data_IF_752179071620
#
_entry.id   IF_752179071620
#
_cell.length_a   1.000
_cell.length_b   1.000
_cell.length_c   1.000
_cell.angle_alpha   90.00
_cell.angle_beta   90.00
_cell.angle_gamma   90.00
#
_symmetry.space_group_name_H-M   'P 1'
#
loop_
_entity.id
_entity.type
_entity.pdbx_description
1 polymer ?
#
# COMPACT_ATOMS: atom_id res chain seq x y z
N UNK A 1 2.11 47.62 -47.93
CA UNK A 1 2.38 46.24 -46.90
C UNK A 1 3.44 45.77 -47.48
N UNK A 2 4.65 46.97 -47.90
CA UNK A 2 5.76 46.61 -48.42
C UNK A 2 7.43 45.88 -47.64
N UNK A 3 7.58 46.75 -47.17
CA UNK A 3 8.06 46.37 -46.10
C UNK A 3 8.28 45.19 -44.84
N UNK A 4 6.89 44.71 -44.30
CA UNK A 4 6.35 43.33 -43.75
C UNK A 4 6.92 42.26 -45.10
N UNK A 5 6.80 42.26 -46.31
CA UNK A 5 7.60 41.33 -47.28
C UNK A 5 8.45 41.05 -47.29
N UNK A 6 9.38 42.00 -47.16
CA UNK A 6 10.83 42.05 -47.42
C UNK A 6 11.97 41.72 -45.95
N UNK A 7 10.91 41.69 -44.66
CA UNK A 7 11.64 41.68 -43.82
C UNK A 7 10.77 40.47 -42.94
N UNK A 8 9.99 40.04 -43.41
CA UNK A 8 9.54 38.98 -42.86
C UNK A 8 10.01 37.76 -43.75
N UNK A 9 11.21 37.56 -43.45
CA UNK A 9 11.74 35.90 -43.48
C UNK A 9 10.72 35.05 -42.45
N UNK A 10 9.69 35.14 -42.94
CA UNK A 10 8.82 33.67 -41.81
C UNK A 10 9.87 32.46 -42.63
N UNK A 11 10.39 32.30 -41.43
CA UNK A 11 11.20 30.95 -41.64
C UNK A 11 9.86 30.47 -40.85
N UNK A 12 9.31 30.08 -41.74
CA UNK A 12 8.23 28.82 -41.35
C UNK A 12 9.03 27.68 -41.00
N UNK A 13 9.88 27.73 -40.04
CA UNK A 13 11.06 26.36 -39.56
C UNK A 13 9.54 25.29 -39.55
N UNK A 14 9.54 24.22 -40.03
CA UNK A 14 8.70 22.63 -39.82
C UNK A 14 8.82 22.67 -38.59
N UNK A 15 8.65 23.29 -37.44
CA UNK A 15 8.79 23.03 -36.30
C UNK A 15 7.33 22.15 -35.79
N UNK A 16 6.56 21.49 -36.97
CA UNK A 16 5.38 21.34 -36.46
C UNK A 16 5.15 19.25 -37.29
N UNK A 17 6.23 18.69 -38.00
CA UNK A 17 6.38 17.48 -38.02
C UNK A 17 6.14 16.44 -37.05
N UNK A 18 7.19 17.07 -36.05
CA UNK A 18 7.70 15.63 -35.54
C UNK A 18 6.55 15.42 -34.08
N UNK A 19 6.23 16.73 -33.60
CA UNK A 19 5.42 16.59 -32.74
C UNK A 19 3.83 16.44 -32.89
N UNK A 20 3.53 16.76 -33.95
CA UNK A 20 2.38 16.46 -34.92
C UNK A 20 2.18 14.65 -35.31
N UNK A 21 3.79 14.15 -35.76
CA UNK A 21 3.15 12.55 -36.14
C UNK A 21 2.97 12.22 -35.15
N UNK A 22 3.89 12.33 -33.60
CA UNK A 22 3.97 11.45 -32.45
C UNK A 22 2.70 11.70 -32.49
N UNK A 23 1.77 12.65 -32.22
CA UNK A 23 0.59 13.14 -31.73
C UNK A 23 -0.28 12.32 -32.67
N UNK A 24 -0.46 11.95 -33.83
CA UNK A 24 -1.35 11.33 -34.72
C UNK A 24 -1.42 9.67 -34.49
N UNK A 25 -0.05 9.83 -34.18
CA UNK A 25 -0.12 7.70 -33.37
C UNK A 25 -0.75 7.71 -32.07
N UNK A 26 -0.10 8.77 -31.04
CA UNK A 26 -0.33 8.72 -29.64
C UNK A 26 -1.86 9.31 -29.17
N UNK A 27 -2.51 9.89 -30.24
CA UNK A 27 -3.70 9.76 -29.87
C UNK A 27 -5.00 9.67 -30.67
N UNK A 28 -4.52 8.52 -31.72
CA UNK A 28 -5.46 7.68 -32.61
C UNK A 28 -6.51 6.50 -32.07
N UNK A 29 -7.38 6.85 -32.08
CA UNK A 29 -9.04 6.19 -31.21
C UNK A 29 -8.42 4.78 -31.05
N UNK A 30 -7.70 4.18 -32.09
CA UNK A 30 -7.56 2.99 -31.40
C UNK A 30 -6.28 2.54 -31.21
N UNK A 31 -4.82 2.71 -31.39
CA UNK A 31 -3.54 2.55 -30.74
C UNK A 31 -3.43 3.75 -29.68
N UNK A 32 -3.78 4.89 -29.42
CA UNK A 32 -3.66 5.40 -28.51
C UNK A 32 -3.77 4.88 -27.06
N UNK A 33 -4.99 4.21 -27.21
CA UNK A 33 -5.41 3.29 -25.41
C UNK A 33 -4.48 2.22 -25.25
N UNK A 34 -3.67 1.32 -26.22
CA UNK A 34 -2.58 0.36 -26.33
C UNK A 34 -1.66 0.72 -25.99
N UNK A 35 -1.28 2.29 -26.54
CA UNK A 35 -0.03 2.51 -26.42
C UNK A 35 -0.28 3.09 -24.74
N UNK A 36 -1.55 3.99 -24.14
CA UNK A 36 -1.03 4.48 -23.46
C UNK A 36 -1.06 3.57 -22.26
N UNK A 37 -1.92 2.43 -22.47
CA UNK A 37 -1.34 1.20 -21.02
C UNK A 37 -0.63 0.92 -21.04
N UNK A 38 0.30 0.46 -22.23
CA UNK A 38 1.84 0.26 -22.44
C UNK A 38 2.80 1.00 -21.63
N UNK A 39 2.55 2.32 -21.88
CA UNK A 39 3.31 3.21 -21.31
C UNK A 39 3.09 3.41 -19.67
N UNK A 40 1.88 3.31 -18.83
CA UNK A 40 1.44 3.09 -17.74
C UNK A 40 2.06 2.26 -17.01
N UNK A 41 2.02 0.20 -18.08
CA UNK A 41 2.68 -0.70 -17.70
C UNK A 41 4.16 -0.32 -17.43
N UNK A 42 4.55 0.05 -18.20
CA UNK A 42 6.18 0.27 -18.17
C UNK A 42 6.08 1.35 -17.06
N UNK A 43 6.02 2.03 -16.93
CA UNK A 43 6.17 3.01 -15.78
C UNK A 43 6.27 1.97 -14.20
N UNK A 44 5.11 1.54 -13.80
CA UNK A 44 4.75 0.44 -12.80
C UNK A 44 6.00 -0.78 -12.69
N UNK A 45 6.38 -1.33 -14.24
CA UNK A 45 7.17 -2.37 -14.26
C UNK A 45 8.24 -1.74 -13.64
N UNK A 46 8.58 -0.76 -14.56
CA UNK A 46 10.12 0.06 -14.05
C UNK A 46 10.42 0.24 -12.75
N UNK A 47 9.33 0.84 -11.85
CA UNK A 47 8.90 1.53 -10.27
C UNK A 47 9.20 0.05 -9.35
N UNK A 48 8.60 -0.84 -9.69
CA UNK A 48 9.16 -2.26 -9.12
C UNK A 48 10.04 -3.00 -9.27
N UNK A 49 10.79 -3.40 -10.58
CA UNK A 49 11.54 -3.77 -11.03
C UNK A 49 13.03 -2.97 -10.58
N UNK A 50 13.12 -2.19 -10.70
CA UNK A 50 13.98 -0.87 -10.72
C UNK A 50 13.96 -1.07 -9.12
N UNK A 51 13.46 -0.73 -8.19
CA UNK A 51 12.92 -0.65 -6.65
C UNK A 51 13.06 -1.87 -6.08
N UNK A 52 13.21 -2.66 -6.46
CA UNK A 52 13.59 -4.32 -5.75
C UNK A 52 14.97 -3.96 -4.85
N UNK A 53 15.74 -3.61 -6.09
CA UNK A 53 17.20 -3.61 -5.55
C UNK A 53 17.52 -2.79 -4.40
N UNK A 54 17.17 -1.39 -4.86
CA UNK A 54 17.45 -0.28 -3.51
C UNK A 54 16.82 -0.95 -2.20
N UNK A 55 15.57 -1.20 -2.19
CA UNK A 55 14.61 -1.78 -1.36
C UNK A 55 15.59 -2.83 -0.18
N UNK A 56 16.07 -3.82 -0.94
CA UNK A 56 16.74 -5.37 -0.32
C UNK A 56 18.18 -4.55 0.60
N UNK A 57 18.45 -3.88 -0.31
CA UNK A 57 19.85 -3.18 -0.01
C UNK A 57 19.83 -2.19 1.52
N UNK A 58 18.67 -1.50 1.27
CA UNK A 58 18.39 -1.03 2.51
C UNK A 58 17.66 -1.62 3.92
N UNK A 59 17.06 -2.67 3.26
CA UNK A 59 16.60 -4.10 3.90
C UNK A 59 17.67 -4.63 4.67
N UNK A 60 18.70 -5.06 4.18
CA UNK A 60 20.02 -5.64 5.03
C UNK A 60 20.45 -4.53 5.92
N UNK A 61 20.33 -3.13 5.33
CA UNK A 61 21.58 -2.00 6.17
C UNK A 61 20.38 -1.80 7.46
N UNK A 62 18.82 -1.68 7.31
CA UNK A 62 18.36 -1.73 8.63
C UNK A 62 18.60 -2.73 9.12
N UNK A 63 18.33 -4.53 9.08
CA UNK A 63 18.16 -5.40 9.44
C UNK A 63 19.62 -5.77 10.58
N UNK A 64 20.72 -5.03 9.97
CA UNK A 64 22.00 -4.68 10.57
C UNK A 64 21.80 -3.66 11.86
N UNK A 65 21.37 -2.68 10.85
CA UNK A 65 21.02 -1.86 12.52
C UNK A 65 20.64 -2.25 13.77
N UNK A 66 19.39 -2.83 13.50
CA UNK A 66 18.72 -3.67 14.62
C UNK A 66 19.72 -4.55 14.95
N UNK A 67 20.13 -5.54 14.66
CA UNK A 67 21.09 -6.48 14.69
C UNK A 67 22.22 -5.92 16.39
N UNK A 68 23.17 -4.87 15.21
CA UNK A 68 23.68 -3.66 16.44
C UNK A 68 23.27 -3.16 17.62
N UNK A 69 22.29 -2.47 17.45
CA UNK A 69 21.46 -2.10 18.73
C UNK A 69 20.75 -3.34 19.76
N UNK A 70 20.13 -4.22 18.84
CA UNK A 70 20.08 -5.40 19.65
C UNK A 70 21.59 -6.20 20.89
N UNK A 71 22.41 -6.01 19.93
CA UNK A 71 23.46 -6.29 20.50
C UNK A 71 24.53 -5.57 21.67
N UNK A 72 23.89 -4.71 21.51
CA UNK A 72 24.82 -3.23 22.42
C UNK A 72 23.59 -2.43 23.75
N UNK A 73 22.40 -3.47 23.94
CA UNK A 73 21.55 -3.21 24.63
C UNK A 73 21.62 -4.59 25.64
N UNK A 74 21.36 -4.86 26.53
CA UNK A 74 20.79 -5.22 27.85
C UNK A 74 19.08 -6.00 27.10
N UNK A 75 18.34 -6.83 27.72
CA UNK A 75 17.35 -7.41 27.77
C UNK A 75 16.06 -6.20 28.42
N UNK A 76 15.30 -6.11 27.46
CA UNK A 76 14.66 -4.62 28.57
C UNK A 76 13.87 -3.99 27.40
N UNK A 77 12.95 -2.88 28.05
CA UNK A 77 11.69 -2.31 27.76
C UNK A 77 12.71 -1.24 26.30
N UNK A 78 13.81 -0.77 26.44
CA UNK A 78 14.42 0.02 25.57
C UNK A 78 15.02 -0.43 24.91
N UNK A 79 15.67 -1.97 24.73
CA UNK A 79 16.00 -2.88 23.82
C UNK A 79 14.56 -2.92 22.69
N UNK A 80 13.64 -3.31 23.35
CA UNK A 80 12.16 -3.63 22.32
C UNK A 80 11.49 -2.47 22.05
N UNK A 81 11.62 -1.63 22.63
CA UNK A 81 11.00 0.03 21.87
C UNK A 81 11.91 0.37 21.00
N UNK A 82 13.56 0.12 21.04
CA UNK A 82 14.36 0.70 19.56
C UNK A 82 14.47 -0.02 18.80
N UNK A 83 14.29 -1.47 18.70
CA UNK A 83 14.60 -2.33 17.73
C UNK A 83 12.80 -2.47 16.73
N UNK A 84 12.26 -3.05 17.91
CA UNK A 84 10.75 -3.28 17.20
C UNK A 84 9.49 -1.98 17.41
N UNK A 85 10.11 -0.74 17.65
CA UNK A 85 9.15 0.08 18.14
C UNK A 85 9.80 1.33 16.56
N UNK A 86 11.30 1.35 16.93
CA UNK A 86 11.58 2.83 16.47
C UNK A 86 12.42 2.21 14.97
N UNK A 87 12.98 1.22 15.64
CA UNK A 87 14.23 0.85 13.78
C UNK A 87 13.16 -0.15 12.56
N UNK A 88 12.22 -1.06 13.42
CA UNK A 88 11.14 -1.56 12.63
C UNK A 88 10.55 -0.65 11.87
N UNK A 89 9.71 0.83 12.81
CA UNK A 89 9.34 1.74 11.77
C UNK A 89 9.93 2.35 11.12
N UNK A 90 11.05 3.18 11.63
CA UNK A 90 11.69 4.15 10.43
C UNK A 90 11.96 3.35 8.93
N UNK A 91 12.55 1.76 9.25
CA UNK A 91 12.96 0.84 8.66
C UNK A 91 12.09 0.73 7.38
N UNK A 92 10.77 0.51 7.50
CA UNK A 92 9.78 0.51 6.86
C UNK A 92 9.67 1.58 5.61
N UNK A 93 9.73 2.78 6.32
CA UNK A 93 9.74 3.83 5.65
C UNK A 93 11.12 4.49 4.53
N UNK A 94 11.92 3.98 5.03
CA UNK A 94 13.37 3.97 4.34
C UNK A 94 13.23 2.38 3.40
N UNK A 95 12.57 1.76 3.65
CA UNK A 95 12.91 0.39 2.22
C UNK A 95 11.51 0.49 1.38
N UNK A 96 10.47 1.54 1.71
CA UNK A 96 9.34 2.44 0.91
C UNK A 96 9.99 3.52 -0.33
N UNK A 97 10.87 4.31 0.16
CA UNK A 97 11.35 5.47 -0.42
C UNK A 97 11.62 5.17 -1.82
N UNK A 98 12.50 3.96 -2.37
CA UNK A 98 13.13 3.70 -3.38
C UNK A 98 11.62 3.58 -4.79
N UNK A 99 10.76 3.45 -4.44
CA UNK A 99 9.96 2.58 -5.26
C UNK A 99 9.25 4.35 -5.45
N UNK A 100 8.88 4.78 -3.74
CA UNK A 100 8.32 6.17 -4.54
C UNK A 100 9.19 7.42 -5.26
N UNK A 101 10.78 7.06 -5.24
CA UNK A 101 11.44 8.03 -5.85
C UNK A 101 11.44 7.60 -7.75
N UNK A 102 11.55 6.53 -7.93
CA UNK A 102 11.36 6.15 -8.90
C UNK A 102 9.81 6.35 -9.77
N UNK A 103 8.78 6.28 -9.03
CA UNK A 103 7.94 6.38 -9.73
C UNK A 103 7.56 8.25 -10.08
N UNK A 104 7.80 9.03 -8.56
CA UNK A 104 7.94 10.37 -9.16
C UNK A 104 8.78 11.07 -10.25
N UNK A 105 9.92 10.02 -10.40
CA UNK A 105 10.71 10.65 -11.63
C UNK A 105 9.70 9.94 -12.70
N UNK A 106 9.55 9.52 -13.37
CA UNK A 106 8.38 8.45 -14.20
C UNK A 106 7.14 9.47 -14.64
N UNK A 107 6.53 10.23 -13.47
CA UNK A 107 5.55 11.03 -13.33
C UNK A 107 6.21 12.44 -13.81
N UNK A 108 7.02 12.88 -13.51
CA UNK A 108 7.95 14.14 -13.90
C UNK A 108 8.03 14.13 -14.94
N UNK A 109 8.33 12.37 -15.78
CA UNK A 109 9.33 12.61 -17.14
C UNK A 109 7.93 13.04 -17.88
N UNK A 110 6.53 12.56 -17.68
CA UNK A 110 5.62 12.39 -18.61
C UNK A 110 4.93 13.71 -18.22
N UNK A 111 5.14 14.44 -17.14
CA UNK A 111 4.38 16.07 -16.94
C UNK A 111 5.54 16.54 -17.89
N UNK A 112 6.71 16.71 -17.96
CA UNK A 112 7.82 17.72 -18.76
C UNK A 112 7.84 17.57 -20.03
N UNK A 113 7.48 16.00 -20.44
CA UNK A 113 7.49 15.49 -21.69
C UNK A 113 6.15 15.89 -22.57
N UNK A 114 4.66 16.58 -22.01
CA UNK A 114 3.43 17.01 -22.04
C UNK A 114 2.99 15.77 -22.56
N UNK A 115 3.13 14.34 -22.10
CA UNK A 115 2.36 13.55 -22.64
C UNK A 115 1.28 13.55 -21.27
N UNK A 116 1.48 13.90 -20.82
CA UNK A 116 0.08 14.33 -19.73
C UNK A 116 -1.04 15.06 -20.10
N UNK A 117 -0.81 16.18 -21.29
CA UNK A 117 -2.01 16.39 -21.58
C UNK A 117 -2.92 15.76 -22.56
N UNK A 118 -1.70 14.95 -23.17
CA UNK A 118 -2.23 13.97 -24.29
C UNK A 118 -3.39 12.58 -23.68
N UNK A 119 -2.54 12.38 -22.64
CA UNK A 119 -2.97 11.05 -21.98
C UNK A 119 -4.48 11.39 -21.59
N UNK A 120 -4.79 12.84 -20.88
CA UNK A 120 -5.74 13.62 -20.81
C UNK A 120 -7.24 13.62 -21.64
N UNK A 121 -6.52 13.96 -22.47
CA UNK A 121 -7.39 14.46 -23.82
C UNK A 121 -7.69 12.81 -24.45
N UNK A 122 -6.50 12.09 -24.31
CA UNK A 122 -7.80 10.57 -25.09
C UNK A 122 -8.58 9.96 -23.88
N UNK A 123 -8.21 10.42 -22.84
CA UNK A 123 -9.35 9.51 -21.47
C UNK A 123 -10.13 10.50 -21.09
N UNK A 124 -10.52 11.53 -22.16
CA UNK A 124 -11.78 12.44 -21.60
C UNK A 124 -13.13 11.82 -21.93
N UNK A 125 -13.14 11.02 -23.01
CA UNK A 125 -14.63 10.57 -23.56
C UNK A 125 -14.69 9.92 -22.66
N UNK A 126 -14.09 8.85 -21.62
CA UNK A 126 -13.98 7.72 -20.44
C UNK A 126 -14.31 8.46 -19.55
N UNK A 127 -13.88 9.57 -19.03
CA UNK A 127 -13.77 10.48 -17.50
C UNK A 127 -15.42 11.36 -17.77
N UNK A 128 -15.95 11.84 -19.05
CA UNK A 128 -17.18 12.24 -18.78
C UNK A 128 -18.37 10.87 -19.05
N UNK A 129 -18.15 9.69 -19.03
CA UNK A 129 -19.01 8.52 -18.33
C UNK A 129 -19.13 8.36 -16.94
N UNK A 130 -18.25 8.92 -16.66
CA UNK A 130 -18.01 9.14 -15.06
C UNK A 130 -18.73 10.43 -14.39
N UNK A 131 -18.87 11.41 -15.42
CA UNK A 131 -19.31 13.23 -15.38
C UNK A 131 -18.05 14.02 -14.96
N UNK A 132 -17.18 13.15 -14.81
CA UNK A 132 -15.57 14.12 -15.15
C UNK A 132 -15.10 14.59 -16.37
N UNK A 133 -14.47 15.58 -16.06
CA UNK A 133 -13.73 16.08 -17.01
C UNK A 133 -12.18 15.55 -17.35
N UNK A 134 -11.88 15.24 -18.40
CA UNK A 134 -10.80 14.83 -18.53
C UNK A 134 -9.31 15.30 -18.14
N UNK A 135 -9.07 16.17 -17.57
CA UNK A 135 -8.29 16.64 -16.63
C UNK A 135 -7.93 15.79 -15.38
N UNK A 136 -8.94 15.66 -14.84
CA UNK A 136 -9.17 14.81 -13.50
C UNK A 136 -8.52 13.30 -13.42
N UNK A 137 -8.36 12.56 -14.69
CA UNK A 137 -7.72 11.75 -15.08
C UNK A 137 -6.09 11.85 -14.77
N UNK A 138 -5.41 12.91 -14.37
CA UNK A 138 -4.09 12.81 -14.53
C UNK A 138 -3.87 13.21 -12.74
N UNK A 139 -4.48 13.19 -12.02
CA UNK A 139 -4.56 13.28 -10.31
C UNK A 139 -4.83 11.50 -10.25
N UNK A 140 -5.89 10.78 -10.78
CA UNK A 140 -6.98 9.50 -10.51
C UNK A 140 -5.60 8.58 -11.01
N UNK A 141 -4.68 9.16 -11.87
CA UNK A 141 -3.22 7.88 -12.37
C UNK A 141 -2.60 8.02 -11.08
N UNK A 142 -1.70 9.06 -10.93
CA UNK A 142 -1.35 9.14 -10.20
C UNK A 142 -1.35 8.52 -8.13
N UNK A 143 -2.47 8.23 -8.51
CA UNK A 143 -3.14 7.57 -7.16
C UNK A 143 -3.26 5.80 -7.03
N UNK A 144 -2.71 5.43 -8.20
CA UNK A 144 -1.90 4.36 -8.75
C UNK A 144 -0.73 4.17 -7.76
N UNK A 145 -0.17 5.00 -8.11
CA UNK A 145 1.06 5.95 -7.09
C UNK A 145 1.16 5.60 -5.19
N UNK A 146 0.22 6.75 -5.32
CA UNK A 146 0.51 7.43 -3.63
C UNK A 146 -1.14 8.64 -3.96
N UNK A 147 -1.50 7.88 -3.31
CA UNK A 147 -2.98 8.57 -2.99
C UNK A 147 -2.60 10.54 -2.55
N UNK A 148 -1.36 10.20 -1.79
CA UNK A 148 -1.67 11.95 -1.15
C UNK A 148 -0.68 13.24 -1.96
N UNK A 149 -0.14 12.59 -3.17
CA UNK A 149 0.48 13.19 -4.72
C UNK A 149 -0.75 13.70 -5.15
N UNK A 150 -1.21 12.39 -5.88
CA UNK A 150 -2.85 12.52 -6.61
C UNK A 150 -3.86 13.27 -5.75
N UNK A 151 -3.91 13.45 -4.60
CA UNK A 151 -5.01 14.52 -4.30
C UNK A 151 -4.62 16.02 -4.42
N UNK A 152 -3.26 16.04 -4.01
CA UNK A 152 -2.46 17.65 -3.73
C UNK A 152 -2.28 18.03 -5.44
N UNK A 153 -2.41 16.96 -6.35
CA UNK A 153 -2.65 17.32 -7.77
C UNK A 153 -3.99 17.67 -7.98
N UNK A 154 -5.16 16.85 -7.35
CA UNK A 154 -6.66 17.79 -7.95
C UNK A 154 -6.56 19.24 -7.81
N UNK A 155 -6.04 19.91 -7.29
CA UNK A 155 -5.94 21.17 -6.98
C UNK A 155 -5.33 22.14 -8.29
N UNK A 156 -5.12 21.58 -9.09
CA UNK A 156 -4.94 21.81 -10.69
C UNK A 156 -6.36 22.19 -11.45
N UNK A 157 -7.36 21.28 -10.82
CA UNK A 157 -8.77 21.38 -11.57
C UNK A 157 -9.75 22.81 -11.12
N UNK A 158 -10.11 23.15 -12.30
CA UNK A 158 -10.66 24.00 -12.11
C UNK A 158 -11.76 24.10 -11.86
N UNK A 159 -12.73 23.22 -11.80
CA UNK A 159 -13.89 23.10 -11.49
C UNK A 159 -14.01 22.42 -9.34
N UNK A 160 -14.74 22.93 -8.65
CA UNK A 160 -14.72 22.62 -7.42
C UNK A 160 -15.03 21.14 -7.28
N UNK A 161 -16.13 21.13 -7.98
CA UNK A 161 -17.00 19.92 -8.03
C UNK A 161 -16.21 18.77 -8.17
N UNK A 162 -15.27 19.07 -9.86
CA UNK A 162 -14.40 17.73 -10.21
C UNK A 162 -13.38 18.09 -9.50
N UNK A 163 -12.99 18.74 -8.47
CA UNK A 163 -11.62 18.55 -7.83
C UNK A 163 -12.37 17.69 -6.82
N UNK A 164 -13.02 17.89 -5.62
CA UNK A 164 -13.93 17.48 -4.70
C UNK A 164 -14.17 15.72 -4.82
N UNK A 165 -14.69 15.37 -6.36
CA UNK A 165 -15.63 14.37 -6.74
C UNK A 165 -14.01 13.39 -6.80
N UNK A 166 -12.54 14.26 -7.90
CA UNK A 166 -11.46 13.37 -7.85
C UNK A 166 -10.95 12.72 -6.63
N UNK A 167 -10.85 13.80 -5.85
CA UNK A 167 -10.87 13.98 -4.26
C UNK A 167 -11.18 12.21 -3.63
N UNK A 168 -12.25 12.59 -3.82
CA UNK A 168 -12.78 11.58 -2.70
C UNK A 168 -13.23 9.83 -3.99
N UNK A 169 -12.92 9.73 -5.17
CA UNK A 169 -12.28 8.79 -6.13
C UNK A 169 -11.37 7.74 -5.67
N UNK A 170 -10.24 8.90 -5.72
CA UNK A 170 -8.58 8.71 -5.56
C UNK A 170 -8.49 7.08 -4.51
N UNK A 171 -9.14 7.46 -3.40
CA UNK A 171 -8.85 5.79 -2.49
C UNK A 171 -8.66 4.88 -3.05
N UNK A 172 -10.08 4.96 -4.19
CA UNK A 172 -10.31 3.63 -4.82
C UNK A 172 -9.00 3.25 -5.33
N UNK A 173 -8.56 3.43 -5.90
CA UNK A 173 -7.11 3.36 -6.98
C UNK A 173 -6.29 2.48 -5.81
N UNK A 174 -5.90 1.30 -6.16
CA UNK A 174 -4.97 0.65 -5.48
C UNK A 174 -3.45 1.33 -5.37
N UNK A 175 -3.08 2.13 -4.12
CA UNK A 175 -1.72 2.57 -4.43
C UNK A 175 -0.72 1.54 -4.02
N UNK A 176 0.34 1.70 -3.91
CA UNK A 176 1.61 0.35 -4.42
C UNK A 176 1.74 -0.03 -2.39
N UNK A 177 1.19 1.07 -1.94
CA UNK A 177 1.17 0.73 -0.25
C UNK A 177 0.51 -0.53 -0.07
N UNK A 178 -0.80 -0.84 -0.80
CA UNK A 178 -1.36 -1.92 -0.92
C UNK A 178 -1.11 -3.35 -1.31
N UNK A 179 -0.29 -3.28 -2.35
CA UNK A 179 0.05 -4.32 -2.92
C UNK A 179 1.06 -5.51 -1.83
N UNK A 180 1.69 -5.08 -0.82
CA UNK A 180 2.61 -5.77 -0.04
C UNK A 180 1.17 -6.81 0.44
N UNK A 181 0.16 -6.30 1.22
CA UNK A 181 -0.70 -7.03 1.76
C UNK A 181 -1.41 -8.44 0.69
N UNK A 182 -1.49 -7.74 -0.51
CA UNK A 182 -2.67 -8.47 -1.78
C UNK A 182 -0.83 -9.72 -1.91
N UNK A 183 -0.32 -9.51 -1.98
CA UNK A 183 1.20 -10.32 -2.63
C UNK A 183 1.33 -11.08 -1.32
N UNK A 184 1.38 -11.40 0.13
CA UNK A 184 1.21 -11.85 1.20
C UNK A 184 -0.28 -13.19 0.92
N UNK A 185 -1.00 -12.28 0.74
CA UNK A 185 -2.62 -13.09 1.14
C UNK A 185 -2.55 -13.71 -0.45
N UNK A 186 -2.62 -13.44 -1.39
CA UNK A 186 -2.73 -14.11 -2.76
C UNK A 186 -2.08 -15.36 -2.53
N UNK A 187 -0.63 -15.07 -2.33
CA UNK A 187 0.55 -15.72 -2.91
C UNK A 187 0.02 -16.91 -1.60
N UNK A 188 0.06 -16.79 -0.63
CA UNK A 188 -0.15 -18.12 0.34
C UNK A 188 -1.52 -18.67 0.34
N UNK A 189 -2.53 -18.40 -0.26
CA UNK A 189 -3.99 -18.44 -0.41
C UNK A 189 -4.28 -18.95 -1.73
N UNK A 190 -4.05 -18.39 -2.83
CA UNK A 190 -3.73 -18.64 -4.17
C UNK A 190 -2.34 -19.52 -5.32
N UNK A 191 -1.53 -19.40 -4.61
CA UNK A 191 -0.28 -19.90 -4.95
C UNK A 191 -0.25 -19.62 -6.97
N UNK A 192 -0.23 -20.58 -7.65
CA UNK A 192 -0.28 -19.94 -9.13
C UNK A 192 -1.15 -18.96 -9.60
N UNK A 193 -2.17 -18.74 -8.97
CA UNK A 193 -3.56 -17.59 -9.58
C UNK A 193 -3.87 -16.70 -8.55
N UNK A 194 -2.37 -16.18 -7.80
CA UNK A 194 -2.36 -14.98 -6.76
C UNK A 194 -2.44 -14.13 -8.07
N UNK A 195 -1.74 -13.81 -9.00
CA UNK A 195 -1.72 -12.76 -10.27
C UNK A 195 -3.22 -12.34 -10.70
N UNK A 196 -4.16 -13.62 -10.97
CA UNK A 196 -5.31 -13.17 -11.21
C UNK A 196 -6.17 -12.90 -9.96
N UNK A 197 -5.71 -13.38 -8.93
CA UNK A 197 -6.64 -12.14 -7.70
C UNK A 197 -6.39 -10.99 -7.44
N UNK A 198 -4.92 -10.80 -7.43
CA UNK A 198 -4.31 -9.66 -7.59
C UNK A 198 -5.23 -8.74 -8.91
N UNK A 199 -4.97 -8.68 -9.97
CA UNK A 199 -5.76 -8.51 -11.21
C UNK A 199 -7.23 -8.06 -11.03
N UNK A 200 -8.08 -9.09 -10.54
CA UNK A 200 -9.57 -9.38 -9.72
C UNK A 200 -9.92 -7.72 -9.34
N UNK A 201 -8.51 -7.60 -8.23
CA UNK A 201 -9.01 -6.64 -7.12
C UNK A 201 -8.44 -5.26 -7.82
N UNK A 202 -7.69 -4.97 -8.54
CA UNK A 202 -7.37 -4.27 -9.09
C UNK A 202 -8.63 -3.51 -10.61
N UNK A 203 -9.04 -4.55 -10.91
CA UNK A 203 -10.21 -4.15 -11.55
C UNK A 203 -11.69 -4.02 -10.61
N UNK A 204 -11.25 -4.60 -9.83
CA UNK A 204 -13.09 -4.23 -9.02
C UNK A 204 -12.77 -2.86 -8.21
N UNK A 205 -11.43 -2.35 -8.09
CA UNK A 205 -11.43 -0.85 -7.55
C UNK A 205 -11.49 0.30 -8.33
N UNK A 206 -11.10 -0.21 -9.92
CA UNK A 206 -11.49 1.08 -11.30
C UNK A 206 -12.58 0.98 -11.35
N UNK A 207 -13.27 -0.28 -11.02
CA UNK A 207 -14.95 -0.01 -11.22
C UNK A 207 -15.96 0.28 -10.25
N UNK A 208 -15.49 0.17 -9.28
CA UNK A 208 -16.30 0.78 -7.78
C UNK A 208 -15.95 2.55 -7.77
N UNK A 209 -14.62 2.55 -8.24
CA UNK A 209 -13.88 4.22 -8.63
C UNK A 209 -15.25 5.01 -9.54
N UNK A 210 -15.63 4.24 -10.87
CA UNK A 210 -16.36 4.91 -11.75
C UNK A 210 -17.58 4.93 -11.20
N UNK A 211 -17.64 3.35 -10.10
CA UNK A 211 -19.78 3.58 -9.90
C UNK A 211 -19.61 4.52 -8.69
N UNK A 212 -18.77 4.70 -8.08
CA UNK A 212 -19.29 5.65 -6.68
C UNK A 212 -18.98 7.16 -7.25
N UNK A 213 -18.17 7.12 -8.53
CA UNK A 213 -18.14 8.28 -9.48
C UNK A 213 -19.86 8.53 -9.60
N UNK A 214 -20.05 8.08 -10.72
CA UNK A 214 -21.54 8.38 -11.09
C UNK A 214 -22.37 8.55 -10.10
N UNK A 215 -22.70 8.18 -8.76
CA UNK A 215 -23.24 8.01 -7.81
C UNK A 215 -23.39 9.35 -7.22
N UNK A 216 -21.58 10.02 -6.71
CA UNK A 216 -22.04 10.81 -6.58
C UNK A 216 -22.00 12.24 -6.94
N UNK A 217 -21.99 12.18 -8.40
CA UNK A 217 -21.94 13.25 -9.35
C UNK A 217 -23.85 13.70 -9.47
N UNK A 218 -24.47 12.74 -9.78
CA UNK A 218 -25.95 12.38 -9.51
C UNK A 218 -26.50 13.06 -8.58
N UNK A 219 -26.15 12.32 -7.22
CA UNK A 219 -26.69 12.57 -6.20
C UNK A 219 -26.31 13.81 -5.39
N UNK A 220 -24.49 14.20 -4.79
CA UNK A 220 -24.03 14.62 -4.15
C UNK A 220 -23.56 16.37 -4.83
N UNK A 221 -23.16 16.13 -6.15
CA UNK A 221 -22.45 17.39 -6.70
C UNK A 221 -22.99 17.87 -8.19
N UNK A 222 -24.49 18.25 -7.73
CA UNK A 222 -25.17 18.72 -9.41
C UNK A 222 -24.88 20.14 -9.81
N UNK A 223 -24.18 19.74 -11.33
CA UNK A 223 -24.24 21.08 -12.14
C UNK A 223 -23.55 21.18 -13.93
N UNK A 224 -23.21 22.15 -14.41
CA UNK A 224 -23.14 22.26 -15.57
C UNK A 224 -21.70 22.29 -15.27
N UNK A 225 -20.99 20.97 -16.92
CA UNK A 225 -19.89 21.10 -16.80
C UNK A 225 -19.14 22.11 -17.55
N UNK A 226 -17.74 22.65 -16.98
CA UNK A 226 -17.36 23.25 -17.35
C UNK A 226 -17.25 23.17 -18.85
N UNK A 227 -16.99 23.94 -19.90
CA UNK A 227 -16.69 23.91 -21.40
C UNK A 227 -14.72 23.79 -21.77
N UNK A 228 -14.91 22.39 -22.38
CA UNK A 228 -13.63 21.56 -22.25
C UNK A 228 -12.69 22.60 -23.18
N UNK A 229 -11.90 23.56 -22.89
CA UNK A 229 -10.96 23.97 -24.25
C UNK A 229 -9.58 23.55 -23.16
N UNK A 230 -8.58 22.93 -24.16
CA UNK A 230 -7.11 22.32 -23.62
C UNK A 230 -6.25 22.67 -24.84
N UNK A 231 -5.04 23.68 -24.57
CA UNK A 231 -4.09 23.83 -25.46
C UNK A 231 -3.54 22.46 -25.23
N UNK A 232 -2.94 21.63 -26.52
CA UNK A 232 -1.99 20.76 -26.30
C UNK A 232 -0.55 21.68 -26.62
N UNK A 233 0.36 21.26 -25.28
CA UNK A 233 1.41 22.13 -25.01
C UNK A 233 2.54 21.25 -26.26
N UNK A 234 3.53 22.06 -26.92
CA UNK A 234 4.50 21.15 -27.62
C UNK A 234 5.32 20.25 -27.06
N UNK A 235 5.65 19.21 -27.45
CA UNK A 235 6.65 18.13 -26.92
C UNK A 235 7.93 18.76 -26.64
N UNK A 236 8.17 18.65 -24.92
CA UNK A 236 9.63 19.15 -25.13
C UNK A 236 10.66 17.96 -24.31
N UNK A 237 12.04 18.71 -24.62
CA UNK A 237 12.75 17.33 -24.19
C UNK A 237 13.01 17.36 -22.30
N UNK A 238 12.15 16.63 -21.67
CA UNK A 238 12.58 16.97 -19.96
C UNK A 238 13.98 17.22 -19.73
N UNK A 239 14.36 18.12 -18.85
CA UNK A 239 15.65 18.57 -18.75
C UNK A 239 15.93 17.55 -17.28
N UNK A 240 17.06 16.45 -17.77
CA UNK A 240 17.14 15.59 -16.39
C UNK A 240 17.93 16.49 -15.09
N UNK A 241 17.89 17.27 -15.31
CA UNK A 241 18.74 18.60 -13.77
C UNK A 241 16.73 18.88 -12.84
N UNK A 242 15.66 19.20 -13.95
CA UNK A 242 14.84 19.48 -12.90
C UNK A 242 14.42 18.25 -12.88
N UNK A 243 14.31 17.15 -13.61
CA UNK A 243 13.81 15.63 -12.93
C UNK A 243 14.31 15.20 -11.47
N UNK A 244 15.55 15.71 -11.38
CA UNK A 244 16.29 15.13 -10.56
C UNK A 244 16.06 15.84 -8.90
N UNK A 245 15.75 17.18 -9.50
CA UNK A 245 15.49 18.27 -8.43
C UNK A 245 14.14 17.91 -7.68
N UNK A 246 12.99 17.84 -8.67
CA UNK A 246 11.97 17.43 -8.62
C UNK A 246 11.12 16.44 -7.74
N UNK A 247 12.66 15.37 -8.08
CA UNK A 247 12.32 13.82 -7.57
C UNK A 247 12.77 13.96 -5.88
N UNK A 248 14.43 14.73 -6.09
CA UNK A 248 14.76 14.95 -4.63
C UNK A 248 13.44 15.57 -3.54
N UNK A 249 13.30 17.13 -4.20
CA UNK A 249 11.63 17.90 -3.22
C UNK A 249 10.70 16.96 -2.85
N UNK A 250 10.38 16.52 -3.78
CA UNK A 250 8.89 15.54 -3.08
C UNK A 250 9.75 14.11 -1.99
N UNK A 251 10.71 13.52 -2.32
CA UNK A 251 10.81 12.45 -1.21
C UNK A 251 11.38 12.90 0.05
N UNK A 252 12.27 14.74 -0.20
CA UNK A 252 12.71 15.20 1.37
C UNK A 252 10.64 15.23 1.71
N UNK A 253 9.83 15.89 0.91
CA UNK A 253 8.83 16.15 1.91
C UNK A 253 8.41 15.07 2.19
N UNK A 254 8.56 13.81 1.12
CA UNK A 254 7.60 12.77 1.66
C UNK A 254 8.19 12.06 3.06
N UNK A 255 9.52 11.64 3.31
CA UNK A 255 10.40 11.69 4.84
C UNK A 255 10.24 12.57 5.26
N UNK A 256 10.54 13.78 5.62
CA UNK A 256 10.08 14.48 6.75
C UNK A 256 8.72 14.78 7.22
N UNK A 257 7.42 14.39 6.34
CA UNK A 257 6.25 14.77 6.83
C UNK A 257 5.51 13.65 7.37
N UNK A 258 5.78 12.31 6.42
CA UNK A 258 5.57 10.72 6.57
C UNK A 258 6.41 10.31 7.53
N UNK A 259 7.49 10.49 7.90
CA UNK A 259 8.43 9.35 8.76
C UNK A 259 8.14 9.45 10.04
N UNK A 260 7.57 10.87 10.40
CA UNK A 260 7.81 11.48 11.92
C UNK A 260 6.26 11.01 12.11
N UNK A 261 4.93 10.97 11.09
CA UNK A 261 4.19 10.34 11.80
C UNK A 261 3.82 8.70 11.81
N UNK A 262 4.88 8.07 10.83
CA UNK A 262 4.50 6.45 10.76
C UNK A 262 5.54 6.31 12.40
N UNK A 263 6.67 6.97 12.15
CA UNK A 263 7.83 6.93 13.67
C UNK A 263 6.43 6.81 14.58
N UNK A 264 5.98 7.93 14.91
CA UNK A 264 4.78 8.18 16.17
C UNK A 264 3.89 7.18 16.31
N UNK A 265 3.25 6.27 14.87
CA UNK A 265 2.27 5.50 14.84
C UNK A 265 2.85 3.86 15.36
N UNK A 266 4.34 4.05 15.13
CA UNK A 266 5.10 2.84 15.54
C UNK A 266 5.06 2.33 16.93
N UNK A 267 5.57 3.68 17.40
CA UNK A 267 5.62 3.66 18.81
C UNK A 267 4.49 3.40 19.17
N UNK A 268 3.54 3.93 18.98
CA UNK A 268 1.93 3.87 19.74
C UNK A 268 1.70 2.49 19.84
N UNK A 269 2.10 1.95 18.39
CA UNK A 269 1.20 0.07 18.32
C UNK A 269 2.01 -0.61 18.70
N UNK A 270 3.53 -0.29 18.91
CA UNK A 270 4.60 -1.09 20.17
C UNK A 270 4.04 -0.99 21.40
N UNK A 271 3.87 0.05 21.20
CA UNK A 271 3.36 -0.13 22.58
C UNK A 271 2.16 -0.62 23.27
N UNK A 272 1.33 -0.26 22.29
CA UNK A 272 -0.38 -1.06 22.57
C UNK A 272 -0.06 -2.70 22.92
N UNK A 273 0.98 -3.38 22.12
CA UNK A 273 1.04 -4.58 21.46
C UNK A 273 1.79 -5.13 22.77
N UNK A 274 3.11 -4.14 23.59
CA UNK A 274 3.68 -4.84 24.20
C UNK A 274 2.96 -4.55 25.94
N UNK A 275 2.24 -3.99 26.12
CA UNK A 275 1.38 -3.83 27.96
C UNK A 275 0.51 -4.20 27.31
N UNK A 276 -0.15 -4.93 29.00
CA UNK A 276 0.90 -4.79 29.82
C UNK A 276 1.24 -5.98 29.73
N UNK A 277 2.95 -6.34 30.61
CA UNK A 277 3.44 -7.10 30.79
C UNK A 277 3.68 -8.06 31.69
N UNK A 278 2.81 -7.53 33.03
CA UNK A 278 2.65 -8.32 34.03
C UNK A 278 1.53 -9.37 33.67
N UNK A 279 1.04 -9.98 32.80
CA UNK A 279 0.12 -11.11 32.69
C UNK A 279 0.36 -12.49 32.68
N UNK A 280 -0.20 -13.15 34.21
CA UNK A 280 0.32 -14.33 34.41
C UNK A 280 0.22 -15.00 33.60
N UNK A 281 1.17 -16.33 32.93
CA UNK A 281 0.78 -17.17 31.79
C UNK A 281 -0.08 -17.88 32.26
N UNK A 282 -0.62 -18.47 31.28
CA UNK A 282 -1.94 -19.86 31.78
C UNK A 282 -0.83 -21.04 31.85
N UNK A 283 -0.11 -21.19 31.48
CA UNK A 283 1.20 -22.22 31.83
C UNK A 283 2.36 -21.78 31.83
N UNK A 284 3.11 -22.60 32.55
CA UNK A 284 4.54 -22.47 33.00
C UNK A 284 5.34 -22.73 31.63
N UNK A 285 5.73 -21.92 30.68
CA UNK A 285 6.51 -21.97 29.36
C UNK A 285 7.88 -22.25 30.01
N UNK A 286 8.29 -21.73 31.09
CA UNK A 286 9.49 -21.43 31.90
C UNK A 286 9.88 -23.40 32.37
N UNK A 287 9.36 -24.19 33.07
CA UNK A 287 9.25 -25.31 33.06
C UNK A 287 8.74 -26.21 31.90
N UNK A 288 8.08 -26.04 31.28
CA UNK A 288 8.11 -26.78 29.66
C UNK A 288 9.04 -26.41 29.00
N UNK A 289 9.95 -25.19 28.77
CA UNK A 289 11.00 -25.27 27.57
C UNK A 289 11.73 -25.99 28.74
N UNK A 290 12.50 -26.16 29.95
CA UNK A 290 13.34 -26.40 30.78
C UNK A 290 13.41 -27.78 30.91
N UNK A 291 11.73 -28.83 30.22
CA UNK A 291 11.67 -29.99 30.17
C UNK A 291 12.23 -30.51 28.97
N UNK A 292 11.61 -29.74 27.70
CA UNK A 292 12.16 -30.36 26.68
C UNK A 292 13.63 -29.87 26.43
N UNK A 293 14.27 -28.72 26.86
CA UNK A 293 16.21 -28.69 26.73
C UNK A 293 16.29 -30.09 27.70
N UNK A 294 15.71 -30.65 28.67
CA UNK A 294 16.86 -31.21 29.59
C UNK A 294 16.35 -32.85 28.93
N UNK A 295 15.22 -32.91 28.48
CA UNK A 295 14.43 -34.21 27.58
C UNK A 295 15.61 -34.41 26.63
N UNK A 296 15.93 -33.56 26.05
CA UNK A 296 16.70 -33.16 24.29
C UNK A 296 18.28 -33.92 25.16
N UNK A 297 18.71 -33.23 25.76
CA UNK A 297 20.36 -33.21 26.71
C UNK A 297 20.63 -34.41 27.18
N UNK A 298 19.44 -35.29 27.85
CA UNK A 298 19.58 -37.11 28.12
C UNK A 298 19.20 -37.50 26.91
N UNK A 299 18.78 -37.49 25.50
CA UNK A 299 19.14 -38.27 24.35
C UNK A 299 20.11 -38.21 23.99
N UNK A 300 20.26 -36.79 23.60
CA UNK A 300 21.81 -36.58 23.06
C UNK A 300 23.21 -37.08 24.03
N UNK A 301 22.73 -37.40 25.17
CA UNK A 301 24.17 -37.81 25.75
C UNK A 301 24.27 -39.14 25.42
N UNK A 302 23.22 -40.13 24.65
CA UNK A 302 22.99 -41.50 24.29
C UNK A 302 22.86 -41.99 23.22
N UNK A 303 22.93 -41.14 21.97
CA UNK A 303 22.82 -40.74 20.61
C UNK A 303 24.12 -40.80 19.72
N UNK A 304 23.91 -41.14 18.52
CA UNK A 304 25.37 -41.15 17.45
C UNK A 304 25.04 -39.90 16.92
N UNK A 305 26.50 -39.19 16.30
CA UNK A 305 26.47 -38.12 15.46
C UNK A 305 25.58 -37.28 14.66
N UNK A 306 24.65 -38.59 13.78
CA UNK A 306 23.41 -38.10 12.89
C UNK A 306 21.97 -38.20 13.81
N UNK A 307 21.81 -38.42 14.74
CA UNK A 307 20.53 -38.86 15.84
C UNK A 307 21.11 -37.95 16.48
N UNK A 308 22.11 -37.42 17.05
CA UNK A 308 22.22 -35.93 18.06
C UNK A 308 21.98 -34.77 17.51
N UNK A 309 22.48 -34.23 16.07
CA UNK A 309 21.55 -33.37 15.14
C UNK A 309 19.81 -33.21 14.97
N UNK A 310 19.31 -34.45 14.67
CA UNK A 310 18.07 -34.91 14.96
C UNK A 310 17.61 -34.21 16.06
N UNK A 311 18.05 -34.78 16.80
CA UNK A 311 17.45 -34.62 18.16
C UNK A 311 17.29 -32.96 18.72
N UNK A 312 18.68 -32.19 18.33
CA UNK A 312 18.92 -30.98 18.89
C UNK A 312 18.14 -30.05 17.68
N UNK A 313 17.61 -30.46 16.30
CA UNK A 313 16.91 -29.97 15.50
C UNK A 313 15.30 -30.35 16.72
N UNK A 314 14.89 -31.29 16.70
CA UNK A 314 13.58 -31.36 16.90
C UNK A 314 13.34 -30.81 18.37
N UNK A 315 14.46 -30.95 19.32
CA UNK A 315 14.04 -29.97 20.48
C UNK A 315 14.58 -28.20 20.30
N UNK A 316 14.95 -28.04 19.28
CA UNK A 316 14.93 -26.94 18.70
C UNK A 316 13.38 -25.89 18.16
N UNK A 317 13.11 -26.90 17.38
CA UNK A 317 12.06 -26.53 16.91
C UNK A 317 10.67 -26.89 17.82
N UNK A 318 10.79 -28.23 18.94
CA UNK A 318 9.37 -28.01 20.10
C UNK A 318 10.03 -26.76 21.14
N UNK A 319 11.04 -26.11 21.15
CA UNK A 319 11.40 -24.67 22.32
C UNK A 319 10.73 -23.31 21.32
N UNK A 320 11.07 -23.16 19.77
CA UNK A 320 10.84 -22.79 18.86
C UNK A 320 8.72 -22.26 18.53
N UNK A 321 8.33 -23.45 18.92
CA UNK A 321 6.62 -23.72 19.19
C UNK A 321 6.03 -23.36 20.38
N UNK A 322 6.54 -23.68 21.61
CA UNK A 322 6.16 -23.46 22.67
C UNK A 322 6.54 -21.57 23.16
N UNK A 323 7.38 -20.83 22.31
CA UNK A 323 7.97 -19.53 22.36
C UNK A 323 6.95 -18.87 21.94
N UNK A 324 6.33 -19.46 20.08
CA UNK A 324 5.57 -19.20 19.53
C UNK A 324 4.21 -18.86 20.35
N UNK A 325 3.72 -19.95 20.93
CA UNK A 325 2.39 -19.82 21.64
C UNK A 325 2.17 -19.09 22.97
N UNK A 326 4.02 -18.85 23.77
CA UNK A 326 3.72 -17.73 24.90
C UNK A 326 3.40 -16.26 24.41
N UNK A 327 4.49 -15.97 22.93
CA UNK A 327 4.23 -14.46 22.58
C UNK A 327 2.61 -14.61 22.06
N UNK A 328 2.38 -15.32 21.61
CA UNK A 328 0.73 -15.20 21.26
C UNK A 328 -0.13 -15.22 22.10
N UNK A 329 0.19 -15.56 23.20
CA UNK A 329 -0.79 -15.30 24.17
C UNK A 329 -0.58 -13.80 25.36
N UNK A 330 0.67 -13.98 25.19
CA UNK A 330 1.02 -12.46 25.77
C UNK A 330 0.55 -11.27 25.09
N UNK A 331 0.20 -11.47 23.29
CA UNK A 331 -0.19 -10.37 22.57
C UNK A 331 -1.08 -10.54 22.55
N UNK A 332 -2.18 -11.63 23.14
CA UNK A 332 -3.82 -11.84 23.11
C UNK A 332 -4.41 -10.91 24.61
N UNK A 333 -3.42 -10.77 25.82
CA UNK A 333 -3.86 -10.04 26.71
C UNK A 333 -2.93 -9.00 26.73
N UNK A 334 -2.07 -8.47 25.60
CA UNK A 334 -2.05 -6.86 25.56
C UNK A 334 -2.76 -5.85 25.27
N UNK A 335 -3.07 -4.83 25.09
CA UNK A 335 -4.28 -4.01 24.85
C UNK A 335 -4.24 -3.51 23.66
N UNK A 336 -3.84 -3.88 22.76
CA UNK A 336 -3.62 -4.49 21.29
C UNK A 336 -4.85 -5.75 20.92
N UNK A 337 -4.23 -6.48 22.07
CA UNK A 337 -5.13 -7.41 21.81
C UNK A 337 -6.50 -7.69 22.48
N UNK A 338 -6.76 -6.71 23.12
CA UNK A 338 -8.06 -5.96 24.15
C UNK A 338 -8.88 -5.64 23.33
N UNK A 339 -8.20 -4.58 22.17
CA UNK A 339 -8.82 -3.60 21.27
C UNK A 339 -9.44 -4.68 20.37
N UNK A 340 -8.83 -5.52 19.74
CA UNK A 340 -8.45 -6.52 18.81
C UNK A 340 -10.15 -7.46 18.96
N UNK A 341 -9.87 -7.48 20.46
CA UNK A 341 -11.37 -8.43 21.28
C UNK A 341 -12.38 -7.44 20.99
N UNK A 342 -12.19 -6.00 21.17
CA UNK A 342 -13.53 -5.53 21.37
C UNK A 342 -14.23 -5.16 19.86
N UNK A 343 -13.51 -5.25 18.86
CA UNK A 343 -13.09 -4.98 17.61
C UNK A 343 -14.30 -6.10 16.57
N UNK A 344 -13.76 -7.46 16.84
CA UNK A 344 -13.89 -8.49 16.48
C UNK A 344 -15.23 -8.89 16.10
N UNK A 345 -16.26 -8.48 16.79
CA UNK A 345 -17.70 -8.65 16.73
C UNK A 345 -17.92 -8.00 15.00
N UNK A 346 -17.38 -6.74 14.63
CA UNK A 346 -17.55 -6.19 13.86
C UNK A 346 -16.65 -6.58 12.47
N UNK A 347 -15.94 -7.56 12.51
CA UNK A 347 -15.23 -8.08 11.28
C UNK A 347 -15.43 -9.90 11.36
N UNK A 348 -15.74 -10.15 12.41
CA UNK A 348 -16.61 -11.75 12.12
C UNK A 348 -17.29 -11.93 11.14
N UNK A 349 -18.54 -11.18 10.90
CA UNK A 349 -19.05 -11.27 9.68
C UNK A 349 -18.84 -11.49 7.93
N UNK A 350 -17.39 -11.00 8.36
CA UNK A 350 -16.21 -11.03 7.11
C UNK A 350 -15.70 -11.83 7.01
N UNK A 351 -15.30 -12.47 7.91
CA UNK A 351 -14.52 -14.09 8.34
C UNK A 351 -12.98 -13.65 8.97
N UNK A 352 -13.32 -12.36 9.53
CA UNK A 352 -11.57 -11.67 9.80
C UNK A 352 -11.65 -11.92 10.77
N UNK A 353 -10.46 -12.52 11.90
CA UNK A 353 -10.56 -12.71 13.19
C UNK A 353 -9.76 -11.29 13.97
N UNK A 354 -9.44 -11.48 15.32
CA UNK A 354 -9.50 -10.16 15.79
C UNK A 354 -7.75 -9.90 15.45
N UNK A 355 -6.90 -10.49 15.12
CA UNK A 355 -5.80 -10.42 14.94
C UNK A 355 -5.64 -9.25 13.47
N UNK A 356 -6.40 -9.99 12.26
CA UNK A 356 -6.58 -9.17 11.11
C UNK A 356 -7.17 -7.62 11.42
N UNK A 357 -7.82 -7.79 12.07
CA UNK A 357 -8.74 -6.38 13.00
C UNK A 357 -8.12 -5.84 13.41
N UNK A 358 -7.23 -6.44 14.40
CA UNK A 358 -6.31 -4.86 14.38
C UNK A 358 -5.20 -4.98 13.51
N UNK A 359 -4.77 -5.89 12.56
CA UNK A 359 -3.95 -5.82 11.55
C UNK A 359 -4.54 -3.95 10.35
N UNK A 360 -5.88 -4.15 10.23
CA UNK A 360 -6.25 -3.57 9.25
C UNK A 360 -6.77 -1.99 9.98
N UNK A 361 -6.69 -1.54 11.60
CA UNK A 361 -6.96 -0.61 12.35
C UNK A 361 -5.29 -0.17 12.36
N UNK A 362 -4.29 -0.60 12.93
CA UNK A 362 -2.92 -0.34 12.21
C UNK A 362 -2.67 0.29 10.92
N UNK A 363 -2.93 -0.70 9.92
CA UNK A 363 -3.25 -0.01 8.59
C UNK A 363 -3.45 1.59 7.82
N UNK A 364 -4.48 1.80 9.26
CA UNK A 364 -4.97 3.32 9.20
C UNK A 364 -3.53 3.99 9.05
N UNK A 365 -2.74 4.50 10.21
CA UNK A 365 -1.52 4.71 9.38
C UNK A 365 -0.71 4.76 8.32
N UNK A 366 -0.53 3.88 8.43
CA UNK A 366 0.06 3.04 6.54
C UNK A 366 0.04 1.90 6.29
N UNK A 367 -0.60 1.71 4.94
CA UNK A 367 -1.49 0.51 4.67
C UNK A 367 0.07 -0.76 4.61
N UNK A 368 1.05 -0.35 4.34
CA UNK A 368 2.24 -1.66 4.74
C UNK A 368 2.26 -2.17 6.14
N UNK A 369 1.78 -1.05 7.00
CA UNK A 369 2.25 -1.71 8.44
C UNK A 369 1.07 -2.79 8.62
N UNK A 370 0.27 -3.08 7.90
CA UNK A 370 -0.44 -4.43 7.73
C UNK A 370 -0.05 -5.80 7.98
N UNK A 371 0.78 -5.33 6.93
CA UNK A 371 1.50 -6.71 7.04
C UNK A 371 2.41 -6.72 8.18
N UNK A 372 3.53 -6.16 8.51
CA UNK A 372 3.93 -5.96 9.55
C UNK A 372 3.66 -6.32 10.51
N UNK A 373 1.90 -6.07 11.17
CA UNK A 373 1.34 -6.48 12.19
C UNK A 373 0.96 -7.81 12.50
N UNK A 374 0.35 -8.47 10.99
CA UNK A 374 0.46 -9.83 10.92
C UNK A 374 1.52 -9.96 11.23
N UNK A 375 2.79 -10.00 10.96
CA UNK A 375 3.70 -10.75 10.92
C UNK A 375 4.54 -10.46 12.44
N UNK A 376 3.78 -9.69 13.41
CA UNK A 376 4.23 -9.36 14.97
C UNK A 376 2.83 -10.29 15.39
N UNK A 377 1.91 -10.24 15.17
CA UNK A 377 0.53 -11.02 15.81
C UNK A 377 1.02 -12.65 15.67
N UNK A 378 1.04 -12.88 14.59
CA UNK A 378 1.39 -14.26 14.14
C UNK A 378 2.90 -15.31 14.40
N UNK A 379 3.64 -14.58 15.21
CA UNK A 379 4.90 -14.58 15.53
C UNK A 379 6.00 -15.40 14.61
N UNK A 380 5.51 -14.16 13.17
CA UNK A 380 6.18 -14.64 11.92
C UNK A 380 7.38 -14.29 11.67
N UNK A 381 7.84 -13.40 12.73
CA UNK A 381 9.16 -12.40 12.33
C UNK A 381 10.34 -13.26 12.88
N UNK A 382 9.98 -14.80 13.19
CA UNK A 382 11.78 -14.84 13.89
C UNK A 382 12.35 -16.60 12.66
N UNK A 383 12.00 -16.22 12.09
CA UNK A 383 12.00 -16.88 10.48
C UNK A 383 12.45 -16.37 9.40
N UNK A 384 13.72 -16.29 9.19
CA UNK A 384 14.42 -15.69 7.78
C UNK A 384 13.89 -16.37 6.73
N UNK A 385 12.58 -17.21 6.30
CA UNK A 385 11.98 -18.06 5.44
C UNK A 385 11.23 -16.56 4.49
N UNK A 386 11.32 -16.66 3.51
CA UNK A 386 10.46 -16.31 2.30
C UNK A 386 9.25 -16.90 2.71
N UNK A 387 8.11 -16.19 2.86
CA UNK A 387 6.43 -16.68 3.05
C UNK A 387 6.10 -17.15 4.67
N UNK A 388 7.06 -17.11 5.24
CA UNK A 388 7.17 -17.48 6.41
C UNK A 388 5.82 -17.08 7.14
N UNK A 389 5.15 -15.44 6.92
CA UNK A 389 3.82 -15.04 6.81
C UNK A 389 2.81 -15.85 6.74
N UNK A 390 2.89 -16.48 5.59
CA UNK A 390 1.94 -16.59 4.47
C UNK A 390 1.47 -18.12 5.22
N UNK A 391 2.20 -19.01 5.31
CA UNK A 391 2.37 -20.07 6.11
C UNK A 391 1.77 -20.33 8.00
N UNK A 392 2.10 -18.96 8.21
CA UNK A 392 1.51 -18.86 9.28
C UNK A 392 0.18 -18.76 9.60
N UNK A 393 -0.56 -17.60 8.72
CA UNK A 393 -1.69 -17.61 8.39
C UNK A 393 -2.32 -18.55 8.38
N UNK A 394 -2.15 -19.45 6.95
CA UNK A 394 -2.81 -20.98 7.00
C UNK A 394 -2.69 -21.76 8.29
N UNK A 395 -1.63 -21.61 9.17
CA UNK A 395 -1.54 -22.31 10.46
C UNK A 395 -2.55 -22.09 11.58
N UNK A 396 -3.00 -20.60 11.68
CA UNK A 396 -4.17 -20.15 12.30
C UNK A 396 -5.58 -20.55 11.79
N UNK A 397 -5.64 -21.01 10.28
CA UNK A 397 -7.19 -21.52 10.16
C UNK A 397 -7.72 -20.31 9.17
N UNK A 398 -6.65 -19.28 8.64
CA UNK A 398 -7.57 -18.50 7.94
C UNK A 398 -8.04 -18.81 6.63
N UNK A 399 -9.09 -18.88 6.02
CA UNK A 399 -9.49 -19.48 5.18
C UNK A 399 -9.09 -18.50 3.45
N UNK A 400 -9.13 -19.24 2.62
CA UNK A 400 -8.79 -18.31 1.21
C UNK A 400 -9.96 -17.16 1.07
N UNK A 401 -11.10 -17.53 1.27
CA UNK A 401 -12.19 -16.87 1.49
C UNK A 401 -11.65 -15.57 2.27
N UNK A 402 -11.61 -15.67 3.35
CA UNK A 402 -11.68 -14.76 4.33
C UNK A 402 -9.81 -13.59 4.31
N UNK A 403 -9.15 -14.16 3.27
CA UNK A 403 -7.86 -13.82 2.47
C UNK A 403 -8.73 -12.76 1.74
N UNK A 404 -9.54 -13.14 0.50
CA UNK A 404 -10.27 -12.82 -0.28
C UNK A 404 -11.09 -11.41 0.14
N UNK A 405 -11.52 -11.59 1.24
CA UNK A 405 -12.57 -10.56 1.91
C UNK A 405 -11.60 -9.35 3.05
N UNK A 406 -10.69 -9.93 3.38
CA UNK A 406 -9.54 -9.10 3.66
C UNK A 406 -8.68 -8.25 2.96
N UNK A 407 -8.60 -8.41 1.59
CA UNK A 407 -7.77 -8.12 0.19
C UNK A 407 -9.41 -6.94 -0.29
N UNK A 408 -10.22 -7.18 -0.10
CA UNK A 408 -11.37 -6.32 -0.61
C UNK A 408 -11.62 -5.37 0.65
N UNK A 409 -11.79 -5.83 1.49
CA UNK A 409 -11.84 -4.66 2.34
C UNK A 409 -10.25 -3.78 2.98
N UNK A 410 -8.97 -4.03 2.71
CA UNK A 410 -7.56 -3.22 1.89
C UNK A 410 -7.72 -2.37 0.78
N UNK A 411 -8.80 -2.97 -0.03
CA UNK A 411 -8.75 -2.26 -1.21
C UNK A 411 -9.48 -1.19 -0.54
N UNK A 412 -10.64 -0.78 -0.38
CA UNK A 412 -11.93 -0.27 -0.02
C UNK A 412 -11.93 0.91 0.68
N UNK A 413 -10.86 0.49 2.08
CA UNK A 413 -11.26 1.12 3.26
C UNK A 413 -10.60 2.20 3.40
N UNK A 414 -10.64 3.13 5.03
CA UNK A 414 -10.42 4.52 5.22
C UNK A 414 -8.75 4.72 4.29
N UNK A 415 -8.84 6.12 4.12
CA UNK A 415 -7.57 6.17 3.64
C UNK A 415 -6.30 6.17 4.37
N UNK A 416 -5.49 5.93 4.14
CA UNK A 416 -3.82 6.34 5.20
C UNK A 416 -4.23 7.58 5.76
N UNK A 417 -3.89 8.06 6.93
CA UNK A 417 -3.43 9.18 8.11
C UNK A 417 -2.89 10.30 7.29
N UNK A 418 -1.53 9.82 6.39
CA UNK A 418 -1.20 11.08 5.03
C UNK A 418 -2.56 11.45 4.22
N UNK A 419 -3.09 10.85 3.93
CA UNK A 419 -4.17 10.99 2.81
C UNK A 419 -5.16 11.26 3.36
N UNK A 420 -5.77 11.29 4.42
CA UNK A 420 -7.34 12.31 5.10
C UNK A 420 -6.19 13.27 5.62
N UNK A 421 -5.48 13.45 6.04
CA UNK A 421 -4.66 14.62 6.29
C UNK A 421 -4.13 15.69 5.02
N UNK A 422 -4.26 15.47 3.72
CA UNK A 422 -4.69 16.21 2.72
C UNK A 422 -5.69 16.03 2.33
N UNK A 423 -6.74 15.57 2.39
CA UNK A 423 -8.12 15.48 2.35
C UNK A 423 -8.76 16.40 2.55
N UNK A 424 -8.11 16.89 4.30
CA UNK A 424 -9.00 17.95 4.79
C UNK A 424 -8.16 19.58 4.23
N UNK A 425 -7.00 19.48 4.17
CA UNK A 425 -6.28 20.30 3.48
C UNK A 425 -6.86 21.25 2.59
N UNK A 426 -7.18 20.60 1.43
CA UNK A 426 -7.45 20.16 0.12
C UNK A 426 -9.31 20.96 -0.36
N UNK A 427 -9.94 20.30 0.76
CA UNK A 427 -11.41 20.11 1.10
C UNK A 427 -11.55 20.84 1.92
N UNK A 428 -12.07 20.37 3.44
CA UNK A 428 -12.82 20.77 4.54
C UNK A 428 -12.88 19.57 5.70
N UNK A 429 -12.67 19.60 6.98
CA UNK A 429 -13.30 18.42 7.69
C UNK A 429 -14.34 18.33 7.75
N UNK A 430 -15.62 18.17 7.01
CA UNK A 430 -16.73 17.89 6.63
C UNK A 430 -16.40 16.55 5.61
N UNK A 431 -16.01 17.04 4.55
CA UNK A 431 -15.30 16.27 3.29
C UNK A 431 -14.22 15.22 4.08
N UNK A 432 -13.65 15.43 4.70
CA UNK A 432 -12.17 14.09 5.03
C UNK A 432 -13.42 13.02 6.40
N UNK A 433 -14.40 13.85 6.92
CA UNK A 433 -15.13 13.14 7.85
C UNK A 433 -15.97 12.13 7.00
N UNK A 434 -16.72 12.66 6.03
CA UNK A 434 -17.69 11.70 4.86
C UNK A 434 -16.96 10.96 4.41
N UNK A 435 -15.56 11.37 3.89
CA UNK A 435 -14.81 10.18 2.63
C UNK A 435 -14.34 9.23 3.64
N UNK A 436 -13.96 9.30 5.46
CA UNK A 436 -13.67 8.27 6.36
C UNK A 436 -14.69 7.17 6.28
N UNK A 437 -15.82 8.34 6.36
CA UNK A 437 -17.17 7.11 7.03
C UNK A 437 -17.84 6.26 5.66
N UNK A 438 -17.74 7.03 4.14
CA UNK A 438 -18.03 6.41 3.40
C UNK A 438 -17.55 5.02 2.54
N UNK A 439 -16.11 5.75 2.88
CA UNK A 439 -15.39 4.27 2.66
C UNK A 439 -15.36 3.32 3.18
N UNK A 440 -14.90 3.04 4.44
CA UNK A 440 -14.98 2.22 5.43
C UNK A 440 -16.47 1.63 5.61
N UNK A 441 -17.49 2.54 5.02
CA UNK A 441 -19.11 1.40 5.07
C UNK A 441 -18.94 0.81 3.85
N UNK A 442 -18.20 1.01 2.51
CA UNK A 442 -18.65 0.35 1.72
C UNK A 442 -17.25 -0.20 1.66
N UNK A 443 -15.98 -0.76 2.08
CA UNK A 443 -15.67 -1.60 2.39
C UNK A 443 -16.06 -2.53 3.44
N UNK A 444 -17.05 -2.41 4.24
CA UNK A 444 -17.27 -3.57 5.15
C UNK A 444 -18.78 -4.18 4.45
N UNK A 445 -19.41 -3.24 4.01
CA UNK A 445 -20.33 -3.83 2.59
C UNK A 445 -19.72 -4.88 1.52
N UNK A 446 -18.78 -4.11 1.02
CA UNK A 446 -18.16 -5.24 -0.14
C UNK A 446 -17.23 -6.80 0.41
N UNK A 447 -16.94 -6.41 1.28
CA UNK A 447 -16.00 -7.41 2.24
C UNK A 447 -17.26 -8.25 2.30
N UNK A 448 -18.61 -8.09 3.08
CA UNK A 448 -19.49 -8.89 3.80
C UNK A 448 -20.35 -9.49 2.21
N UNK A 449 -20.41 -8.99 1.25
CA UNK A 449 -21.28 -9.53 0.10
C UNK A 449 -20.12 -10.39 -0.21
N UNK A 450 -18.92 -10.41 -0.12
CA UNK A 450 -17.78 -11.22 -1.32
C UNK A 450 -18.01 -12.50 -0.22
N UNK A 451 -17.59 -12.28 1.15
CA UNK A 451 -17.56 -13.91 2.06
C UNK A 451 -18.93 -14.24 2.16
N UNK A 452 -20.19 -13.43 2.21
CA UNK A 452 -21.28 -14.12 2.01
C UNK A 452 -21.56 -15.05 0.73
N UNK A 453 -20.97 -14.32 -0.06
CA UNK A 453 -22.03 -15.15 -1.08
C UNK A 453 -20.82 -16.08 -1.52
N UNK A 454 -19.27 -16.09 -1.37
CA UNK A 454 -18.08 -17.47 -1.42
C UNK A 454 -18.99 -18.70 -0.30
N UNK A 455 -19.13 -18.08 0.44
CA UNK A 455 -19.45 -19.32 1.53
C UNK A 455 -21.22 -20.10 1.35
N UNK A 456 -21.94 -18.56 0.54
CA UNK A 456 -22.96 -19.41 -0.18
C UNK A 456 -22.57 -20.70 -1.42
N UNK A 457 -21.68 -20.16 -2.04
CA UNK A 457 -21.44 -20.79 -3.20
C UNK A 457 -20.35 -21.89 -2.80
N UNK A 458 -20.48 -22.20 -1.59
CA UNK A 458 -19.24 -23.11 -1.13
C UNK A 458 -17.79 -23.02 -0.93
N UNK A 459 -17.83 -22.21 -1.21
CA UNK A 459 -15.84 -21.34 -1.09
C UNK A 459 -15.79 -21.35 0.62
N UNK A 460 -14.97 -22.11 1.05
CA UNK A 460 -14.30 -22.22 2.27
C UNK A 460 -13.36 -20.83 1.97
#
# INVERSE_FOLDING_TARGET
AGIIREVQSATIQQRVDISRNIDLVLTHRLFGFPIFIFFIWTMFQLTFTLGEYPVQWLGAGVDGLSGAVGAALPEGILRSLLVDGVVAGVGSVIKFLPNILILFFCIALFEDTGYMARSAFLMDRIMHLIGLHGKSFIPMLMGFGCNVPAIMAARTLESEKDRILTILITPFMSCSAKLPVYVVLAGAFFGARAGTVIFGIYLLGVVLSILTGRIFRSTLLKGADAPFVMELPPYRMPMAKSLLIHMWDRSKLFLLKMGQVILVGSIVIWGLSNFPRDVAPSRDYAAETGRITATADSQMATADGSERRRIEEQAEQAVRDLRREQKTEQTRHSYIGRIGRFIAPVFAPLGIDWQGGVALISGFVAKEIVVSTLGVLHAAGESDEEGALGQALIATGMTPLSALSMMVFVLLYLPCLATTAVIRRETSTRWMLFSIGYSTAMAWGMAFVVYQIGRLLGFS
#
